data_IF_303012921095
#
_entry.id   IF_303012921095
#
_cell.length_a   1.000
_cell.length_b   1.000
_cell.length_c   1.000
_cell.angle_alpha   90.00
_cell.angle_beta   90.00
_cell.angle_gamma   90.00
#
_symmetry.space_group_name_H-M   'P 1'
#
loop_
_entity.id
_entity.type
_entity.pdbx_description
1 polymer ?
#
# COMPACT_ATOMS: atom_id res chain seq x y z
N UNK A 1 -4.95 -5.21 15.05
CA UNK A 1 -5.62 -5.60 16.35
C UNK A 1 -6.61 -6.84 16.55
N UNK A 2 -7.41 -6.41 15.63
CA UNK A 2 -8.25 -7.46 15.97
C UNK A 2 -8.00 -9.22 15.12
N UNK A 3 -6.60 -9.04 14.51
CA UNK A 3 -5.76 -10.32 13.95
C UNK A 3 -5.42 -10.70 15.45
N UNK A 4 -5.06 -10.16 16.24
CA UNK A 4 -4.06 -10.79 17.86
C UNK A 4 -5.27 -10.95 18.58
N UNK A 5 -6.15 -9.82 18.90
CA UNK A 5 -7.27 -10.50 19.79
C UNK A 5 -8.48 -11.65 19.25
N UNK A 6 -8.67 -11.43 18.55
CA UNK A 6 -9.92 -12.32 17.73
C UNK A 6 -9.96 -13.38 18.12
N UNK A 7 -8.52 -13.87 18.05
CA UNK A 7 -8.09 -15.72 18.23
C UNK A 7 -8.06 -15.95 19.45
N UNK A 8 -7.75 -14.98 20.34
CA UNK A 8 -7.12 -15.06 22.09
C UNK A 8 -8.14 -14.87 22.60
N UNK A 9 -9.40 -14.03 22.04
CA UNK A 9 -10.51 -14.28 23.10
C UNK A 9 -11.36 -15.71 22.80
N UNK A 10 -11.42 -15.81 21.64
CA UNK A 10 -12.36 -16.62 21.36
C UNK A 10 -12.08 -18.58 21.03
N UNK A 11 -10.80 -18.79 21.47
CA UNK A 11 -9.95 -20.03 21.71
C UNK A 11 -9.41 -20.29 20.20
N UNK A 12 -9.12 -19.43 19.31
CA UNK A 12 -8.50 -19.35 17.95
C UNK A 12 -6.40 -19.68 18.21
N UNK A 13 -6.26 -19.93 17.01
CA UNK A 13 -4.62 -19.86 16.93
C UNK A 13 -4.19 -18.82 16.05
N UNK A 14 -3.54 -18.09 16.77
CA UNK A 14 -3.15 -17.25 16.20
C UNK A 14 -1.33 -17.35 15.28
N UNK A 15 -1.46 -17.11 13.55
CA UNK A 15 -0.27 -17.34 13.40
C UNK A 15 0.77 -16.11 13.19
N UNK A 16 1.81 -16.03 13.88
CA UNK A 16 2.65 -14.76 13.59
C UNK A 16 3.58 -15.16 12.38
N UNK A 17 3.52 -14.16 11.48
CA UNK A 17 3.70 -14.75 10.32
C UNK A 17 5.07 -13.55 10.04
N UNK A 18 6.40 -13.75 9.75
CA UNK A 18 8.01 -13.04 9.23
C UNK A 18 7.53 -11.71 8.51
N UNK A 19 7.72 -10.29 8.54
CA UNK A 19 7.40 -9.31 7.91
C UNK A 19 8.07 -9.69 6.38
N UNK A 20 9.02 -10.26 5.74
CA UNK A 20 9.59 -10.28 4.49
C UNK A 20 8.60 -11.63 4.14
N UNK A 21 8.43 -12.90 4.74
CA UNK A 21 7.01 -13.76 4.19
C UNK A 21 5.92 -13.38 4.32
N UNK A 22 5.38 -12.66 4.81
CA UNK A 22 4.13 -11.80 4.62
C UNK A 22 4.03 -10.53 3.20
N UNK A 23 4.60 -10.31 2.97
CA UNK A 23 5.28 -10.11 1.66
C UNK A 23 5.56 -10.48 0.32
N UNK A 24 6.01 -11.60 0.30
CA UNK A 24 6.09 -12.74 -1.00
C UNK A 24 4.96 -13.24 -1.17
N UNK A 25 3.80 -13.37 -1.88
CA UNK A 25 2.35 -13.29 -2.05
C UNK A 25 2.70 -15.01 -2.77
N UNK A 26 3.93 -15.57 -3.12
CA UNK A 26 3.53 -17.06 -3.55
C UNK A 26 3.90 -17.78 -1.82
N UNK A 27 4.81 -17.40 -1.23
CA UNK A 27 5.70 -18.35 -0.10
C UNK A 27 4.31 -17.82 1.02
N UNK A 28 3.27 -16.54 1.14
CA UNK A 28 2.74 -16.55 1.98
C UNK A 28 1.06 -17.21 1.53
N UNK A 29 0.88 -17.67 -0.24
CA UNK A 29 -0.24 -18.72 -0.04
C UNK A 29 0.12 -20.11 0.13
N UNK A 30 1.29 -20.38 0.41
CA UNK A 30 1.87 -21.89 0.62
C UNK A 30 1.48 -22.16 2.30
N UNK A 31 2.04 -20.93 3.35
CA UNK A 31 2.15 -20.77 4.52
C UNK A 31 0.38 -20.70 4.94
N UNK A 32 -0.26 -20.48 4.04
CA UNK A 32 -1.76 -20.19 4.25
C UNK A 32 -2.07 -21.57 4.20
N UNK A 33 -1.64 -22.34 3.21
CA UNK A 33 -2.11 -23.88 2.73
C UNK A 33 -1.33 -24.77 3.96
N UNK A 34 -0.27 -24.88 4.88
CA UNK A 34 0.17 -25.93 5.19
C UNK A 34 -0.07 -25.40 6.75
N UNK A 35 -0.10 -24.12 7.13
CA UNK A 35 -1.04 -23.95 8.40
C UNK A 35 -2.37 -24.00 8.62
N UNK A 36 -3.21 -24.20 7.52
CA UNK A 36 -4.32 -24.28 7.53
C UNK A 36 -5.34 -23.09 8.39
N UNK A 37 -4.68 -22.38 7.53
CA UNK A 37 -5.47 -20.36 7.82
C UNK A 37 -6.97 -20.30 7.12
N UNK A 38 -8.12 -20.00 8.69
CA UNK A 38 -8.95 -20.22 8.25
C UNK A 38 -9.67 -18.54 8.69
N UNK A 39 -8.89 -17.38 8.78
CA UNK A 39 -9.27 -16.35 8.67
C UNK A 39 -8.18 -15.21 7.97
N UNK A 40 -8.41 -14.77 7.12
CA UNK A 40 -7.19 -13.61 6.47
C UNK A 40 -7.54 -12.23 6.75
N UNK A 41 -7.24 -11.11 7.18
CA UNK A 41 -7.09 -10.21 7.01
C UNK A 41 -6.21 -9.66 6.10
N UNK A 42 -6.33 -8.37 5.27
CA UNK A 42 -5.65 -8.35 4.12
C UNK A 42 -5.87 -6.68 3.42
N UNK A 43 -5.19 -5.89 3.01
CA UNK A 43 -5.76 -4.81 2.54
C UNK A 43 -6.46 -5.25 0.85
N UNK A 44 -7.18 -4.34 -0.04
CA UNK A 44 -6.92 -5.05 -1.12
C UNK A 44 -6.20 -5.05 -2.22
N UNK A 45 -4.92 -4.15 -2.41
CA UNK A 45 -3.60 -4.44 -3.12
C UNK A 45 -2.92 -5.92 -2.74
N UNK A 46 -2.92 -5.78 -0.94
CA UNK A 46 -2.18 -7.13 -0.84
C UNK A 46 -2.45 -8.71 -1.56
N UNK A 47 -3.99 -8.66 -1.34
CA UNK A 47 -5.27 -9.26 -1.57
C UNK A 47 -5.02 -9.44 -2.91
N UNK A 48 -5.06 -8.96 -3.98
CA UNK A 48 -4.50 -8.95 -5.12
C UNK A 48 -3.78 -9.95 -5.71
N UNK A 49 -2.58 -9.43 -4.95
CA UNK A 49 -1.52 -9.89 -5.24
C UNK A 49 -1.63 -11.81 -4.68
N UNK A 50 -2.23 -11.79 -3.56
CA UNK A 50 -2.36 -13.29 -2.94
C UNK A 50 -3.05 -13.70 -3.99
N UNK A 51 -4.14 -13.31 -4.79
CA UNK A 51 -5.02 -14.23 -5.30
C UNK A 51 -4.46 -14.12 -6.87
N UNK A 52 -3.48 -13.62 -7.24
CA UNK A 52 -2.83 -14.02 -8.48
C UNK A 52 -1.63 -14.86 -8.03
N UNK A 53 -0.75 -14.90 -7.47
CA UNK A 53 0.09 -16.12 -6.73
C UNK A 53 -0.83 -17.65 -6.61
N UNK A 54 -2.07 -17.57 -5.80
CA UNK A 54 -2.73 -18.94 -5.86
C UNK A 54 -2.87 -18.79 -7.20
N UNK A 55 -3.34 -18.27 -8.40
CA UNK A 55 -3.66 -18.58 -9.76
C UNK A 55 -2.62 -19.96 -10.20
N UNK A 56 -1.22 -19.32 -9.85
CA UNK A 56 0.24 -19.99 -10.65
C UNK A 56 0.34 -20.86 -9.63
N UNK A 57 0.20 -21.42 -8.40
CA UNK A 57 0.07 -22.87 -8.05
C UNK A 57 -1.81 -23.39 -7.51
N UNK A 58 -2.09 -23.75 -8.96
CA UNK A 58 -3.13 -24.25 -8.92
C UNK A 58 -3.69 -25.47 -7.87
N UNK A 59 -2.99 -26.20 -7.55
CA UNK A 59 -2.64 -27.36 -6.90
C UNK A 59 -3.06 -27.00 -5.10
N UNK A 60 -2.37 -25.34 -4.30
CA UNK A 60 -2.29 -25.54 -3.42
C UNK A 60 -3.92 -25.16 -2.49
N UNK A 61 -4.34 -26.14 -1.95
CA UNK A 61 -5.71 -25.88 -1.12
C UNK A 61 -5.40 -25.29 0.10
N UNK A 62 -6.52 -24.23 -0.20
CA UNK A 62 -6.63 -23.36 0.82
C UNK A 62 -7.89 -23.46 2.18
N UNK A 63 -7.79 -23.34 3.05
CA UNK A 63 -8.55 -23.67 4.82
C UNK A 63 -9.45 -22.19 4.76
N UNK A 64 -8.89 -21.30 4.08
CA UNK A 64 -9.98 -20.17 4.58
C UNK A 64 -11.30 -20.03 3.97
N UNK A 65 -12.31 -19.60 5.52
CA UNK A 65 -13.43 -18.85 5.45
C UNK A 65 -14.02 -17.90 5.11
N UNK A 66 -13.03 -17.05 5.73
CA UNK A 66 -13.34 -15.28 5.90
C UNK A 66 -11.86 -14.53 5.22
N UNK A 67 -12.25 -14.01 3.99
CA UNK A 67 -11.25 -12.86 3.62
C UNK A 67 -11.66 -11.72 4.00
N UNK A 68 -11.10 -10.89 5.02
CA UNK A 68 -10.92 -9.54 5.14
C UNK A 68 -10.76 -8.26 4.63
N UNK A 69 -11.15 -7.16 4.12
CA UNK A 69 -10.58 -6.69 3.46
C UNK A 69 -10.48 -5.26 4.11
N UNK A 70 -9.92 -4.11 4.24
CA UNK A 70 -10.03 -2.46 4.85
C UNK A 70 -8.72 -2.00 4.73
N UNK A 71 -8.92 -0.38 4.43
CA UNK A 71 -7.57 0.55 4.34
C UNK A 71 -7.58 0.90 3.70
N UNK A 72 -8.09 0.08 2.07
CA UNK A 72 -7.87 0.70 0.74
C UNK A 72 -9.75 0.72 0.09
N UNK A 73 -9.67 1.21 -1.13
CA UNK A 73 -10.75 1.18 -1.75
C UNK A 73 -10.63 -0.14 -2.70
N UNK A 74 -12.27 -0.83 -2.86
CA UNK A 74 -11.97 -2.22 -3.49
C UNK A 74 -12.14 -2.01 -4.72
N UNK A 75 -11.38 -2.27 -5.68
CA UNK A 75 -11.68 -2.52 -7.47
C UNK A 75 -12.31 -4.10 -7.94
N UNK A 76 -13.42 -4.03 -7.55
CA UNK A 76 -14.36 -4.76 -7.79
C UNK A 76 -14.06 -5.80 -9.14
N UNK A 77 -13.23 -5.63 -10.37
CA UNK A 77 -12.62 -6.26 -11.56
C UNK A 77 -11.94 -7.32 -10.58
N UNK A 78 -11.17 -7.11 -9.83
CA UNK A 78 -10.07 -8.32 -9.13
C UNK A 78 -11.19 -9.17 -7.98
N UNK A 79 -11.88 -8.63 -7.72
CA UNK A 79 -12.89 -9.23 -6.52
C UNK A 79 -13.67 -9.99 -7.72
N UNK A 80 -14.13 -10.05 -8.32
CA UNK A 80 -14.97 -10.78 -9.51
C UNK A 80 -13.80 -12.09 -10.26
N UNK A 81 -12.98 -11.69 -10.67
CA UNK A 81 -11.49 -12.61 -10.20
C UNK A 81 -11.67 -13.54 -9.54
N UNK A 82 -11.67 -13.41 -8.32
CA UNK A 82 -11.50 -14.09 -8.01
C UNK A 82 -12.67 -15.23 -7.07
N UNK A 83 -13.17 -14.73 -7.62
CA UNK A 83 -14.94 -15.50 -7.68
C UNK A 83 -15.07 -16.29 -8.55
N UNK A 84 -14.96 -16.10 -9.90
CA UNK A 84 -14.67 -16.52 -10.97
C UNK A 84 -13.45 -17.85 -11.00
N UNK A 85 -12.36 -17.79 -9.92
CA UNK A 85 -11.37 -18.83 -9.52
C UNK A 85 -12.35 -19.95 -8.47
N UNK A 86 -13.23 -19.34 -7.69
CA UNK A 86 -13.58 -19.76 -6.38
C UNK A 86 -15.30 -19.68 -6.47
N UNK A 87 -16.28 -20.30 -7.94
CA UNK A 87 -17.51 -20.42 -7.92
C UNK A 87 -17.97 -21.00 -6.67
N UNK A 88 -19.09 -20.33 -6.45
CA UNK A 88 -20.14 -21.30 -5.28
C UNK A 88 -19.85 -22.29 -5.77
N UNK A 89 -19.42 -23.59 -4.26
CA UNK A 89 -19.45 -24.98 -4.63
C UNK A 89 -18.03 -24.99 -5.18
N UNK A 90 -16.65 -24.74 -4.92
CA UNK A 90 -15.84 -24.96 -5.30
C UNK A 90 -14.98 -25.66 -3.97
N UNK A 91 -14.31 -26.62 -4.15
CA UNK A 91 -13.54 -27.35 -2.92
C UNK A 91 -13.00 -26.54 -2.39
N UNK A 92 -13.32 -25.95 -0.76
CA UNK A 92 -12.36 -25.53 0.24
C UNK A 92 -12.37 -26.87 1.30
N UNK A 93 -11.91 -26.91 1.78
CA UNK A 93 -11.95 -28.25 2.68
C UNK A 93 -13.26 -28.41 3.61
N UNK A 94 -13.93 -27.44 3.70
CA UNK A 94 -15.55 -27.42 4.13
C UNK A 94 -16.35 -26.99 3.13
N UNK A 95 -16.20 -27.04 1.64
CA UNK A 95 -16.79 -27.47 0.26
C UNK A 95 -17.63 -25.86 0.26
N UNK A 96 -17.55 -24.77 0.57
CA UNK A 96 -17.48 -23.44 -0.20
C UNK A 96 -16.60 -22.54 0.12
N UNK A 97 -15.86 -21.97 -1.21
CA UNK A 97 -15.19 -20.80 -1.04
C UNK A 97 -15.18 -19.81 -0.05
N UNK A 98 -13.75 -18.81 0.03
CA UNK A 98 -14.16 -17.88 1.79
C UNK A 98 -15.02 -16.74 1.09
N UNK A 99 -15.97 -16.21 2.31
CA UNK A 99 -16.79 -15.41 2.06
C UNK A 99 -15.47 -14.10 2.32
N UNK A 100 -16.12 -13.63 0.92
CA UNK A 100 -14.60 -11.99 1.23
C UNK A 100 -15.49 -10.81 1.68
N UNK A 101 -15.12 -10.70 3.02
CA UNK A 101 -15.89 -8.74 3.41
C UNK A 101 -14.95 -7.67 3.07
N UNK A 102 -15.50 -6.93 3.16
CA UNK A 102 -15.05 -5.81 3.12
C UNK A 102 -15.44 -4.51 4.31
N UNK A 103 -14.55 -4.24 5.10
CA UNK A 103 -14.53 -3.21 6.48
C UNK A 103 -13.92 -1.99 6.00
N UNK A 104 -14.85 -1.20 6.62
CA UNK A 104 -14.25 0.12 6.83
C UNK A 104 -14.30 0.68 8.68
N UNK A 105 -13.18 1.57 8.03
CA UNK A 105 -13.38 1.93 9.45
C UNK A 105 -11.84 2.73 9.43
N UNK A 106 -11.92 3.40 10.44
CA UNK A 106 -10.68 4.70 10.48
C UNK A 106 -9.64 4.33 11.98
N UNK A 107 -8.48 5.18 12.25
CA UNK A 107 -7.77 4.33 13.72
C UNK A 107 -8.89 5.23 14.53
N UNK A 108 -9.55 6.40 14.45
CA UNK A 108 -9.84 6.77 15.67
C UNK A 108 -11.54 6.22 16.18
N UNK A 109 -11.82 4.90 15.36
CA UNK A 109 -13.02 4.75 15.85
C UNK A 109 -12.85 3.35 16.23
N UNK A 110 -11.50 2.77 15.90
CA UNK A 110 -10.74 1.13 16.84
C UNK A 110 -11.51 0.46 14.95
N UNK A 111 -10.44 0.56 14.56
CA UNK A 111 -10.40 -0.09 13.57
C UNK A 111 -11.25 -0.15 12.15
N UNK A 112 -12.25 -0.80 12.71
CA UNK A 112 -13.43 -1.24 11.67
C UNK A 112 -15.23 -0.63 12.65
N UNK A 113 -15.77 -0.37 11.66
CA UNK A 113 -17.19 0.53 12.12
C UNK A 113 -18.48 -0.28 11.26
N UNK A 114 -18.15 -0.88 9.89
CA UNK A 114 -19.09 -1.04 9.18
C UNK A 114 -18.22 -2.47 8.12
N UNK A 115 -19.39 -3.39 8.17
CA UNK A 115 -19.25 -4.58 7.85
C UNK A 115 -20.10 -4.87 6.07
N UNK A 116 -19.79 -5.71 5.27
CA UNK A 116 -20.06 -5.68 3.81
C UNK A 116 -19.64 -7.53 3.64
N UNK A 117 -20.52 -8.23 3.65
CA UNK A 117 -19.99 -9.32 3.00
C UNK A 117 -20.57 -9.00 1.43
N UNK A 118 -19.38 -9.18 0.40
CA UNK A 118 -19.67 -9.61 -1.36
C UNK A 118 -20.47 -10.75 -1.47
N UNK A 119 -21.18 -10.37 -2.34
CA UNK A 119 -21.36 -11.27 -3.73
C UNK A 119 -21.17 -11.08 -4.56
N UNK A 120 -21.46 -12.20 -5.79
CA UNK A 120 -20.89 -11.92 -7.17
C UNK A 120 -22.03 -11.15 -7.74
N UNK A 121 -23.40 -10.77 -7.78
CA UNK A 121 -24.57 -10.54 -7.68
C UNK A 121 -24.40 -8.93 -7.68
N UNK A 122 -24.03 -8.31 -6.41
CA UNK A 122 -23.77 -7.14 -6.42
C UNK A 122 -22.53 -6.75 -6.68
N UNK A 123 -21.31 -7.70 -6.77
CA UNK A 123 -20.16 -7.48 -7.62
C UNK A 123 -20.54 -6.95 -9.54
N UNK A 124 -21.64 -7.61 -9.82
CA UNK A 124 -21.92 -7.77 -11.13
C UNK A 124 -22.40 -6.50 -11.57
N UNK A 125 -23.65 -5.90 -10.55
CA UNK A 125 -24.41 -5.09 -10.77
C UNK A 125 -24.60 -4.11 -10.41
N UNK A 126 -22.83 -3.52 -9.90
CA UNK A 126 -22.44 -2.57 -8.93
C UNK A 126 -21.67 -1.70 -10.16
N UNK A 127 -22.10 -0.06 -9.68
CA UNK A 127 -21.92 0.86 -10.43
C UNK A 127 -19.86 1.16 -10.49
N UNK A 128 -19.81 0.52 -9.54
CA UNK A 128 -17.85 0.63 -9.65
C UNK A 128 -17.68 1.52 -7.89
N UNK A 129 -18.50 1.60 -7.33
CA UNK A 129 -18.64 2.13 -5.84
C UNK A 129 -18.49 1.09 -5.19
N UNK A 130 -17.05 1.39 -3.92
CA UNK A 130 -16.87 0.72 -2.70
C UNK A 130 -17.97 0.41 -1.96
N UNK A 131 -18.47 -0.49 -1.70
CA UNK A 131 -20.04 -1.13 -0.84
C UNK A 131 -19.14 -1.01 0.66
N UNK A 132 -19.87 -0.39 1.43
CA UNK A 132 -18.78 -0.72 3.61
C UNK A 132 -19.55 -0.85 3.95
N UNK A 133 -20.95 -1.06 3.72
CA UNK A 133 -21.97 -1.84 4.51
C UNK A 133 -22.34 -1.16 5.62
N UNK A 134 -22.75 -2.02 6.34
CA UNK A 134 -23.74 -1.65 7.48
C UNK A 134 -23.07 -1.51 9.06
N UNK A 135 -23.55 -0.77 9.86
CA UNK A 135 -22.44 -0.29 11.19
C UNK A 135 -22.89 -1.97 12.16
N UNK A 136 -21.06 -2.14 11.95
CA UNK A 136 -21.18 -3.08 13.30
C UNK A 136 -22.09 -3.31 14.56
N UNK A 137 -22.41 -4.35 15.33
CA UNK A 137 -22.71 -3.76 16.78
C UNK A 137 -21.86 -2.73 17.46
N UNK A 138 -23.18 -2.29 18.56
CA UNK A 138 -22.92 -0.83 19.49
C UNK A 138 -21.99 -0.03 18.57
N UNK A 139 -21.61 0.55 16.97
CA UNK A 139 -21.36 0.92 16.37
C UNK A 139 -22.59 2.39 15.59
N UNK A 140 -22.12 3.20 15.59
CA UNK A 140 -23.53 4.41 14.43
C UNK A 140 -22.71 4.78 13.75
N UNK A 141 -23.24 5.26 12.23
CA UNK A 141 -22.73 5.98 11.41
C UNK A 141 -23.92 6.71 10.86
N UNK A 142 -23.69 7.57 10.77
CA UNK A 142 -24.19 8.76 10.56
C UNK A 142 -23.59 9.93 9.01
N UNK A 143 -24.59 9.85 8.18
CA UNK A 143 -24.24 10.76 6.78
C UNK A 143 -25.07 12.31 7.13
N UNK A 144 -24.46 12.86 7.06
CA UNK A 144 -24.43 14.17 7.40
C UNK A 144 -24.16 15.95 6.95
N UNK A 145 -24.82 16.56 6.69
CA UNK A 145 -24.61 17.97 5.84
C UNK A 145 -23.79 18.98 6.71
N UNK A 146 -23.14 20.06 6.49
CA UNK A 146 -22.69 20.73 6.92
C UNK A 146 -23.19 21.49 8.05
N UNK A 147 -24.27 21.16 8.21
CA UNK A 147 -25.22 21.95 9.39
C UNK A 147 -25.35 20.67 10.30
N UNK A 148 -24.63 19.41 10.13
CA UNK A 148 -24.66 18.48 10.90
C UNK A 148 -26.30 17.65 10.84
N UNK A 149 -27.10 17.70 9.75
CA UNK A 149 -28.14 17.31 10.15
C UNK A 149 -27.90 16.29 8.82
N UNK A 150 -28.94 15.33 9.11
CA UNK A 150 -29.07 13.71 8.83
C UNK A 150 -29.10 13.82 7.31
N UNK A 151 -28.81 13.68 6.24
CA UNK A 151 -29.47 13.27 5.06
C UNK A 151 -30.22 12.20 4.81
N UNK A 152 -31.16 12.52 3.51
CA UNK A 152 -31.95 11.49 3.35
C UNK A 152 -30.78 10.13 2.28
N UNK A 153 -31.76 8.98 2.08
CA UNK A 153 -31.12 8.13 1.37
C UNK A 153 -30.97 8.50 0.06
N UNK A 154 -29.85 8.04 -0.25
CA UNK A 154 -29.27 8.66 -1.52
C UNK A 154 -28.36 9.71 -1.81
N UNK A 155 -28.57 10.93 -1.22
CA UNK A 155 -27.86 11.95 -0.79
C UNK A 155 -26.18 12.14 -0.07
N UNK A 156 -25.15 12.20 -1.21
CA UNK A 156 -24.28 12.49 -0.63
C UNK A 156 -23.83 13.12 0.83
N UNK A 157 -23.45 12.60 1.69
CA UNK A 157 -22.65 13.19 2.85
C UNK A 157 -21.42 13.44 3.68
N UNK A 158 -20.96 13.97 4.71
CA UNK A 158 -20.07 13.57 5.39
C UNK A 158 -20.14 12.17 6.39
N UNK A 159 -19.20 11.69 6.53
CA UNK A 159 -19.59 10.39 7.46
C UNK A 159 -19.23 10.68 9.02
N UNK A 160 -20.05 10.43 9.99
CA UNK A 160 -19.91 10.32 10.89
C UNK A 160 -19.89 9.47 12.17
N UNK A 161 -19.25 8.41 12.60
CA UNK A 161 -19.07 7.49 13.45
C UNK A 161 -19.12 7.31 15.40
N UNK A 162 -20.57 7.39 15.89
CA UNK A 162 -20.73 7.12 17.31
C UNK A 162 -20.06 5.51 17.49
N UNK A 163 -20.94 5.49 18.88
CA UNK A 163 -20.86 4.26 19.42
C UNK A 163 -19.69 4.15 20.47
N UNK A 164 -19.31 2.85 21.16
CA UNK A 164 -18.19 2.86 22.01
C UNK A 164 -17.10 2.55 21.49
N UNK A 165 -16.84 1.70 20.04
CA UNK A 165 -15.57 2.11 19.10
C UNK A 165 -14.92 3.72 19.13
N UNK A 166 -15.35 4.53 19.45
CA UNK A 166 -14.90 6.16 19.10
C UNK A 166 -13.84 6.39 20.59
N UNK A 167 -12.65 6.31 19.82
CA UNK A 167 -11.47 6.64 20.80
C UNK A 167 -11.77 7.82 21.58
N UNK A 168 -10.68 7.29 22.63
CA UNK A 168 -10.31 8.83 23.82
C UNK A 168 -10.33 10.18 23.19
N UNK A 169 -9.63 10.05 22.20
CA UNK A 169 -9.32 11.31 21.14
C UNK A 169 -7.66 11.37 20.44
N UNK A 170 -7.11 12.35 20.81
CA UNK A 170 -5.76 12.75 20.10
C UNK A 170 -4.33 12.66 21.72
N UNK A 171 -3.72 12.23 21.82
CA UNK A 171 -2.57 12.42 22.80
C UNK A 171 -2.04 13.76 22.22
N UNK A 172 -1.98 14.64 23.25
CA UNK A 172 -1.52 15.75 24.21
C UNK A 172 -2.03 16.66 23.02
N UNK A 173 -3.57 16.44 22.26
CA UNK A 173 -4.18 17.75 21.15
C UNK A 173 -5.58 17.55 21.55
N UNK A 174 -5.78 18.37 22.78
CA UNK A 174 -7.10 18.45 23.05
C UNK A 174 -7.35 19.43 21.80
N UNK A 175 -7.03 20.75 21.39
CA UNK A 175 -7.78 21.16 20.13
C UNK A 175 -7.95 20.52 19.10
N UNK A 176 -7.25 20.04 18.62
CA UNK A 176 -7.78 19.12 17.37
C UNK A 176 -8.51 17.62 17.58
N UNK A 177 -8.71 17.08 18.81
CA UNK A 177 -9.63 16.42 19.61
C UNK A 177 -11.32 17.10 19.45
N UNK A 178 -11.31 18.58 20.07
CA UNK A 178 -12.33 19.13 19.79
C UNK A 178 -12.92 19.55 18.45
N UNK A 179 -11.98 19.27 17.66
CA UNK A 179 -12.14 19.97 16.33
C UNK A 179 -13.22 18.72 15.42
N UNK A 180 -12.35 17.39 15.61
CA UNK A 180 -12.76 16.07 15.24
C UNK A 180 -13.59 15.28 16.26
N UNK A 181 -13.93 15.65 17.30
CA UNK A 181 -14.50 14.51 18.09
C UNK A 181 -16.17 15.62 18.50
N UNK A 182 -16.81 15.90 17.70
CA UNK A 182 -17.98 16.60 18.21
C UNK A 182 -19.19 15.99 19.15
N UNK A 183 -19.93 16.89 19.64
CA UNK A 183 -21.22 16.32 20.73
C UNK A 183 -22.36 16.38 19.70
N UNK A 184 -23.12 15.25 19.28
CA UNK A 184 -24.14 15.31 18.59
C UNK A 184 -25.82 15.40 19.30
N UNK A 185 -26.60 16.45 19.10
CA UNK A 185 -27.99 16.09 20.10
C UNK A 185 -28.85 15.20 19.90
N UNK A 186 -28.84 14.53 18.59
CA UNK A 186 -29.54 13.46 18.15
C UNK A 186 -29.00 11.96 18.25
N UNK A 187 -27.59 11.92 18.65
CA UNK A 187 -27.10 10.86 18.77
C UNK A 187 -27.47 10.56 20.50
N UNK A 188 -27.75 9.11 20.86
CA UNK A 188 -28.38 8.66 21.81
C UNK A 188 -26.87 9.32 22.80
N UNK A 189 -27.89 9.43 24.29
CA UNK A 189 -26.88 10.29 25.13
C UNK A 189 -26.56 11.38 25.18
N UNK A 190 -26.88 12.91 24.14
CA UNK A 190 -25.98 13.47 23.39
C UNK A 190 -24.49 12.91 23.12
N UNK A 191 -24.55 11.95 22.21
CA UNK A 191 -23.43 10.74 22.30
C UNK A 191 -22.41 11.34 21.38
N UNK A 192 -20.57 11.44 21.54
CA UNK A 192 -19.81 11.51 20.84
C UNK A 192 -19.42 11.43 19.81
N UNK A 193 -19.73 12.14 18.60
CA UNK A 193 -19.44 11.13 17.28
C UNK A 193 -17.72 11.74 16.50
N UNK A 194 -16.88 10.76 16.19
CA UNK A 194 -15.91 11.18 15.30
C UNK A 194 -16.14 11.82 13.73
N UNK A 195 -15.39 12.44 13.25
CA UNK A 195 -16.06 13.28 12.20
C UNK A 195 -14.66 12.60 10.97
N UNK A 196 -15.00 11.78 10.14
CA UNK A 196 -13.97 10.67 9.42
C UNK A 196 -13.04 12.02 8.84
N UNK A 197 -13.61 12.75 7.85
CA UNK A 197 -13.75 13.63 6.26
C UNK A 197 -13.72 12.84 5.37
N UNK A 198 -14.27 11.51 5.63
CA UNK A 198 -14.92 10.53 4.30
C UNK A 198 -16.59 11.26 3.96
N UNK A 199 -16.76 11.12 2.32
CA UNK A 199 -17.64 11.17 1.88
C UNK A 199 -18.56 10.12 1.59
N UNK A 200 -19.33 9.79 1.89
CA UNK A 200 -20.84 8.37 1.61
C UNK A 200 -22.11 9.04 1.26
N UNK A 201 -22.89 7.98 1.10
CA UNK A 201 -24.15 7.79 1.37
C UNK A 201 -24.97 6.79 1.53
N UNK A 202 -26.04 6.36 1.87
CA UNK A 202 -27.22 5.51 2.30
C UNK A 202 -27.67 4.58 0.95
N UNK A 203 -27.65 3.64 0.50
CA UNK A 203 -28.55 3.54 -0.79
C UNK A 203 -30.27 2.75 -0.20
N UNK A 204 -30.84 2.64 -1.11
CA UNK A 204 -32.25 2.28 -0.71
C UNK A 204 -31.87 0.66 0.24
N UNK A 205 -30.93 -0.57 -0.15
CA UNK A 205 -30.90 -1.04 0.59
C UNK A 205 -30.48 -1.00 2.13
N UNK A 206 -29.90 0.17 2.44
CA UNK A 206 -29.70 0.65 3.29
C UNK A 206 -27.73 0.00 3.62
N UNK A 207 -27.24 0.07 2.60
CA UNK A 207 -25.91 -0.15 2.58
C UNK A 207 -25.70 0.76 2.34
N UNK A 208 -24.19 1.57 3.27
CA UNK A 208 -23.25 2.30 3.01
C UNK A 208 -22.17 2.54 1.75
N UNK A 209 -22.67 3.37 0.73
CA UNK A 209 -21.29 3.54 -0.34
C UNK A 209 -20.50 4.57 0.26
N UNK A 210 -19.16 4.14 0.03
CA UNK A 210 -18.14 5.04 0.28
C UNK A 210 -17.96 5.55 -1.44
N UNK A 211 -17.76 7.41 -0.72
CA UNK A 211 -17.59 7.74 -2.26
C UNK A 211 -16.60 9.12 -2.01
N UNK A 212 -15.34 8.41 -1.22
CA UNK A 212 -14.00 9.25 -1.72
C UNK A 212 -13.94 9.92 -0.56
N UNK A 213 -12.97 11.12 0.17
CA UNK A 213 -13.00 11.80 0.81
C UNK A 213 -13.10 13.60 0.68
N UNK A 214 -13.01 14.16 2.10
CA UNK A 214 -13.38 15.56 1.58
C UNK A 214 -12.57 16.40 2.18
N UNK A 215 -10.98 15.89 2.65
CA UNK A 215 -9.96 16.12 2.61
C UNK A 215 -8.69 16.11 1.52
N UNK A 216 -7.35 16.34 1.80
CA UNK A 216 -6.68 15.91 1.46
C UNK A 216 -6.03 14.65 1.73
N UNK A 217 -6.49 14.32 2.41
CA UNK A 217 -5.50 12.62 2.97
C UNK A 217 -5.95 11.73 1.57
N UNK A 218 -4.77 11.19 1.85
CA UNK A 218 -4.92 9.77 0.94
C UNK A 218 -4.44 8.31 1.39
N UNK A 219 -5.28 7.16 0.60
CA UNK A 219 -4.33 5.89 0.68
C UNK A 219 -3.52 5.96 0.38
N UNK A 220 -1.42 4.89 0.58
CA UNK A 220 -0.91 4.81 -0.23
C UNK A 220 -0.64 3.68 0.12
N UNK A 221 -0.81 2.25 -0.67
CA UNK A 221 -0.51 1.09 -0.40
C UNK A 221 -1.22 0.47 0.95
N UNK A 222 -2.25 1.04 1.36
CA UNK A 222 -2.99 0.75 2.37
C UNK A 222 -2.59 1.41 4.14
N UNK A 223 -1.42 2.36 3.49
CA UNK A 223 -1.16 3.43 4.61
C UNK A 223 -1.70 4.90 4.61
N UNK A 224 -3.15 5.13 5.81
CA UNK A 224 -3.26 6.58 5.66
C UNK A 224 -1.98 7.88 5.62
N UNK A 225 -2.19 8.10 4.85
CA UNK A 225 -1.16 9.22 4.44
C UNK A 225 -1.80 11.14 4.25
N UNK A 226 -0.98 11.52 5.62
CA UNK A 226 -1.20 12.81 5.46
C UNK A 226 -0.27 13.65 4.55
N UNK A 227 -1.08 14.30 3.34
CA UNK A 227 0.54 15.10 2.58
C UNK A 227 1.03 15.91 2.93
N UNK A 228 0.20 16.96 3.91
CA UNK A 228 0.81 17.81 4.83
C UNK A 228 2.09 17.50 5.62
N UNK A 229 2.08 16.54 5.77
CA UNK A 229 3.07 16.10 6.95
C UNK A 229 4.34 16.27 5.87
N UNK A 230 4.30 15.38 4.56
CA UNK A 230 5.08 15.17 3.61
C UNK A 230 5.59 16.97 3.17
N UNK A 231 4.77 17.61 2.93
CA UNK A 231 4.87 18.99 2.50
C UNK A 231 5.26 19.62 3.81
N UNK A 232 5.36 19.61 5.08
CA UNK A 232 5.93 20.28 5.94
C UNK A 232 7.50 19.60 6.19
N UNK A 233 7.70 18.46 5.98
CA UNK A 233 9.22 17.86 5.58
C UNK A 233 9.92 18.51 5.29
N UNK A 234 9.59 18.66 3.77
CA UNK A 234 10.06 19.50 2.50
C UNK A 234 10.30 20.55 2.60
N UNK A 235 9.29 20.92 3.45
CA UNK A 235 9.50 22.63 4.00
C UNK A 235 10.55 23.00 4.89
N UNK A 236 11.27 22.20 5.59
CA UNK A 236 12.49 21.59 6.22
C UNK A 236 13.72 22.06 5.65
N UNK A 237 13.84 21.66 4.37
CA UNK A 237 15.29 21.75 3.69
C UNK A 237 15.11 22.90 3.19
N UNK A 238 16.71 23.59 3.47
CA UNK A 238 16.84 25.13 3.00
C UNK A 238 16.94 25.56 1.41
N UNK A 239 16.39 24.65 0.41
CA UNK A 239 16.24 24.63 -1.40
C UNK A 239 14.57 24.90 -1.31
N UNK A 240 13.57 25.04 -0.36
CA UNK A 240 12.05 24.65 -0.66
C UNK A 240 11.79 25.83 -0.28
N UNK A 241 10.74 26.88 -1.15
CA UNK A 241 10.03 27.70 -0.24
C UNK A 241 8.50 27.46 -0.48
N UNK A 242 7.94 26.68 -1.30
CA UNK A 242 6.80 25.75 -1.27
C UNK A 242 6.58 24.29 -1.78
N UNK A 243 5.70 24.02 -0.66
CA UNK A 243 6.16 22.30 -1.41
C UNK A 243 4.08 22.10 -1.20
N UNK A 244 3.57 21.31 -2.26
CA UNK A 244 2.42 20.66 -2.53
C UNK A 244 2.62 19.31 -3.13
N UNK A 245 2.10 18.34 -2.06
CA UNK A 245 1.59 17.22 -2.19
C UNK A 245 0.65 16.10 -2.37
N UNK A 246 -0.03 15.89 -3.83
CA UNK A 246 -0.95 14.72 -4.09
C UNK A 246 -0.76 13.55 -4.42
N UNK A 247 -1.17 12.25 -3.86
CA UNK A 247 -1.50 11.56 -4.89
C UNK A 247 -1.84 11.20 -6.33
N UNK A 248 -1.64 10.92 -7.58
CA UNK A 248 -1.80 9.94 -8.58
C UNK A 248 -1.68 8.55 -8.78
N UNK A 249 -2.56 8.53 -10.13
CA UNK A 249 -2.28 7.36 -10.85
C UNK A 249 -0.51 6.92 -11.37
N UNK A 250 0.10 6.26 -10.54
CA UNK A 250 1.70 5.60 -10.72
C UNK A 250 1.63 4.69 -12.17
N UNK A 251 0.02 3.60 -11.94
CA UNK A 251 -0.09 2.40 -12.80
C UNK A 251 -1.60 2.03 -12.48
N UNK A 252 -2.55 1.57 -13.35
CA UNK A 252 -3.88 1.43 -12.94
C UNK A 252 -4.07 0.25 -11.89
N UNK A 253 -4.91 0.96 -10.76
CA UNK A 253 -4.88 0.71 -9.52
C UNK A 253 -3.87 0.92 -8.31
N UNK A 254 -2.37 1.18 -8.33
CA UNK A 254 -1.31 1.99 -7.77
C UNK A 254 -1.28 3.39 -7.59
N UNK A 255 -1.43 3.85 -6.31
CA UNK A 255 -1.44 4.98 -6.10
C UNK A 255 0.31 5.40 -5.60
N UNK A 256 0.75 6.66 -6.01
CA UNK A 256 1.79 7.44 -5.86
C UNK A 256 1.47 8.46 -5.41
N UNK A 257 2.82 9.10 -5.00
CA UNK A 257 2.51 10.40 -4.55
C UNK A 257 3.49 10.80 -5.39
N UNK A 258 3.15 12.79 -5.45
CA UNK A 258 4.07 13.61 -6.58
C UNK A 258 4.06 14.72 -5.77
N UNK A 259 5.28 15.23 -5.42
CA UNK A 259 5.71 16.76 -4.64
C UNK A 259 5.72 17.81 -5.83
N UNK A 260 5.23 18.63 -5.72
CA UNK A 260 5.22 19.95 -6.22
C UNK A 260 6.12 21.07 -5.67
N UNK A 261 7.01 21.40 -6.38
CA UNK A 261 8.29 22.36 -5.16
C UNK A 261 8.01 23.65 -5.88
N UNK A 262 8.30 24.58 -5.64
CA UNK A 262 8.93 25.71 -5.84
C UNK A 262 10.47 26.55 -4.86
N UNK A 263 11.14 26.48 -5.21
CA UNK A 263 12.28 27.19 -4.48
C UNK A 263 13.67 27.63 -5.56
N UNK A 264 14.81 26.99 -4.88
CA UNK A 264 15.95 26.59 -5.61
C UNK A 264 16.30 25.17 -6.12
N UNK A 265 16.09 24.87 -7.34
CA UNK A 265 16.17 23.58 -7.78
C UNK A 265 17.32 22.51 -7.23
N UNK A 266 17.20 21.28 -6.80
CA UNK A 266 17.79 20.39 -6.12
C UNK A 266 18.10 18.98 -6.69
N UNK A 267 18.85 18.20 -6.54
CA UNK A 267 19.11 16.69 -7.00
C UNK A 267 17.91 16.22 -6.09
N UNK A 268 16.87 15.23 -6.49
CA UNK A 268 15.68 14.50 -6.46
C UNK A 268 16.18 13.87 -5.70
N UNK A 269 17.33 13.43 -5.48
CA UNK A 269 18.13 12.20 -4.20
C UNK A 269 18.78 13.08 -3.23
N UNK A 270 19.11 14.29 -3.49
CA UNK A 270 19.60 15.23 -2.12
C UNK A 270 18.08 15.35 -1.53
N UNK A 271 16.92 15.21 -1.61
CA UNK A 271 15.57 15.79 -1.40
C UNK A 271 14.77 14.36 -0.96
N UNK A 272 15.16 13.27 -1.08
CA UNK A 272 14.97 11.84 -0.89
C UNK A 272 15.42 11.16 0.40
N UNK A 273 17.24 11.92 0.75
CA UNK A 273 17.84 11.98 1.45
C UNK A 273 17.52 12.62 2.76
N UNK A 274 16.80 13.90 2.36
CA UNK A 274 16.50 14.78 3.10
C UNK A 274 15.01 14.06 4.27
N UNK A 275 13.99 13.55 3.05
CA UNK A 275 12.70 13.15 3.99
C UNK A 275 13.16 11.69 4.43
N UNK A 276 14.11 10.51 4.46
CA UNK A 276 14.28 9.78 4.48
C UNK A 276 14.39 9.57 6.35
N UNK A 277 14.55 10.20 6.99
CA UNK A 277 15.13 10.22 8.51
C UNK A 277 14.06 11.24 9.02
N UNK A 278 13.22 11.45 8.61
CA UNK A 278 11.92 12.43 8.87
C UNK A 278 10.59 11.87 8.78
N UNK A 279 10.12 11.08 7.95
CA UNK A 279 9.17 10.41 7.15
C UNK A 279 8.97 9.04 6.79
N UNK A 280 8.32 8.04 7.32
CA UNK A 280 8.23 6.45 6.95
C UNK A 280 8.37 6.70 5.42
N UNK A 281 9.31 5.63 5.03
CA UNK A 281 9.62 5.33 3.64
C UNK A 281 8.63 5.23 2.58
N UNK A 282 7.10 4.71 2.72
CA UNK A 282 6.03 5.03 2.07
C UNK A 282 5.07 5.84 1.38
N UNK A 283 5.68 6.77 2.92
CA UNK A 283 5.45 8.90 3.07
C UNK A 283 6.33 9.31 1.82
N UNK A 284 7.28 8.66 1.27
CA UNK A 284 8.19 9.69 0.51
C UNK A 284 7.97 9.61 -0.79
N UNK A 285 7.71 11.04 -1.69
CA UNK A 285 7.05 10.79 -3.01
C UNK A 285 7.99 10.09 -3.92
N UNK A 286 7.43 9.81 -5.08
CA UNK A 286 7.69 8.51 -5.92
C UNK A 286 8.44 9.94 -7.17
N UNK A 287 7.26 10.57 -7.32
CA UNK A 287 7.91 12.06 -8.33
C UNK A 287 8.30 13.69 -7.63
N UNK A 288 9.14 14.14 -7.77
CA UNK A 288 9.17 15.68 -7.74
C UNK A 288 9.11 16.72 -8.91
N UNK A 289 8.52 17.17 -8.95
CA UNK A 289 8.21 18.07 -9.99
C UNK A 289 8.46 19.85 -9.45
N UNK A 290 9.64 20.09 -10.11
CA UNK A 290 9.86 22.09 -9.86
C UNK A 290 8.93 22.83 -10.70
N UNK A 291 8.08 24.07 -9.96
CA UNK A 291 7.65 24.89 -10.86
C UNK A 291 8.20 26.16 -10.52
N UNK A 292 8.14 27.07 -11.01
CA UNK A 292 8.46 28.53 -10.68
C UNK A 292 7.45 29.40 -9.62
N UNK A 293 6.39 28.52 -9.72
CA UNK A 293 4.77 29.10 -8.58
C UNK A 293 4.15 28.24 -9.11
N UNK A 294 3.21 27.82 -7.16
CA UNK A 294 2.18 26.82 -7.22
C UNK A 294 1.00 27.88 -7.60
N UNK A 295 0.73 27.17 -8.68
CA UNK A 295 -0.78 28.38 -9.52
C UNK A 295 -1.78 28.14 -8.31
N UNK A 296 -2.51 28.88 -7.97
CA UNK A 296 -3.36 29.38 -7.07
C UNK A 296 -5.47 29.44 -7.63
N UNK A 297 -6.54 29.37 -7.63
CA UNK A 297 -7.18 29.36 -7.63
C UNK A 297 -7.44 31.57 -7.04
N UNK A 298 -8.68 31.61 -7.35
CA UNK A 298 -8.82 33.69 -7.19
C UNK A 298 -8.95 33.48 -5.24
N UNK A 299 -9.44 32.51 -4.84
CA UNK A 299 -9.20 32.64 -3.15
C UNK A 299 -7.75 32.14 -2.55
N UNK A 300 -6.63 32.19 -3.26
CA UNK A 300 -5.45 31.91 -2.63
C UNK A 300 -5.12 30.89 -2.80
N UNK A 301 -5.74 29.46 -2.80
CA UNK A 301 -5.68 28.10 -2.22
C UNK A 301 -4.63 27.31 -3.33
N UNK A 302 -4.27 26.49 -3.42
CA UNK A 302 -3.59 25.41 -4.97
C UNK A 302 -4.59 25.37 -5.72
N UNK A 303 -4.28 25.40 -7.12
CA UNK A 303 -5.62 25.17 -7.83
C UNK A 303 -4.80 23.77 -8.15
N UNK A 304 -5.34 22.54 -8.18
CA UNK A 304 -5.15 20.95 -8.44
C UNK A 304 -5.56 20.98 -9.25
N UNK A 305 -6.28 21.65 -10.51
CA UNK A 305 -6.60 21.15 -11.96
C UNK A 305 -5.42 21.72 -13.19
N UNK A 306 -4.74 22.76 -12.38
CA UNK A 306 -3.99 23.68 -13.18
C UNK A 306 -2.82 23.03 -13.32
N UNK A 307 -1.73 22.24 -11.74
CA UNK A 307 -0.97 21.64 -11.54
C UNK A 307 -0.62 20.55 -13.26
N UNK A 308 1.06 20.66 -13.16
CA UNK A 308 1.37 19.83 -14.23
C UNK A 308 0.83 18.15 -13.69
N UNK A 309 0.29 17.89 -15.16
CA UNK A 309 0.07 16.44 -15.39
C UNK A 309 1.20 15.22 -14.41
N UNK A 310 1.00 14.52 -13.38
CA UNK A 310 1.63 13.53 -13.24
C UNK A 310 2.24 12.69 -13.68
N UNK A 311 2.46 13.01 -14.82
CA UNK A 311 3.41 11.53 -15.47
C UNK A 311 4.65 11.47 -15.01
N UNK A 312 4.87 9.97 -15.50
CA UNK A 312 6.40 9.66 -15.80
C UNK A 312 6.69 9.98 -16.63
N UNK A 313 7.02 11.26 -17.20
CA UNK A 313 7.85 11.77 -18.56
C UNK A 313 9.13 10.83 -18.53
N UNK A 314 9.19 9.53 -19.58
CA UNK A 314 10.18 8.84 -19.65
C UNK A 314 10.98 10.83 -19.74
N UNK A 315 11.81 10.78 -18.87
CA UNK A 315 12.32 12.20 -18.62
C UNK A 315 13.89 11.95 -19.66
N UNK A 316 13.90 12.63 -21.00
CA UNK A 316 14.95 12.68 -21.89
C UNK A 316 16.23 13.16 -21.46
N UNK A 317 17.16 12.98 -20.30
CA UNK A 317 18.09 13.08 -19.85
C UNK A 317 19.34 12.00 -20.24
N UNK A 318 20.02 12.69 -20.70
CA UNK A 318 20.82 11.89 -21.36
C UNK A 318 21.23 10.26 -20.97
N UNK A 319 20.65 9.18 -21.62
CA UNK A 319 20.57 7.67 -20.90
C UNK A 319 22.64 7.74 -20.53
N UNK A 320 22.73 7.95 -19.59
CA UNK A 320 24.42 7.03 -19.51
C UNK A 320 24.65 6.24 -20.07
N UNK A 321 25.29 5.95 -20.58
CA UNK A 321 26.02 4.49 -21.73
C UNK A 321 26.50 3.64 -20.71
N UNK A 322 26.52 2.77 -21.36
CA UNK A 322 27.31 1.29 -21.02
C UNK A 322 29.07 1.84 -20.56
N UNK A 323 29.42 1.20 -19.25
CA UNK A 323 30.80 1.67 -19.50
C UNK A 323 32.01 0.21 -19.37
N UNK A 324 30.92 -0.83 -19.06
CA UNK A 324 31.31 -2.25 -18.99
C UNK A 324 30.51 -3.07 -19.44
N UNK A 325 31.38 -4.59 -20.39
CA UNK A 325 30.04 -5.17 -20.57
C UNK A 325 28.90 -6.09 -19.67
N UNK A 326 29.34 -5.72 -18.44
CA UNK A 326 28.42 -5.95 -17.46
C UNK A 326 26.94 -4.95 -17.11
N UNK A 327 27.84 -3.78 -17.08
CA UNK A 327 26.14 -2.72 -17.43
C UNK A 327 25.92 -2.92 -18.33
N UNK A 328 26.26 -3.21 -19.62
CA UNK A 328 25.44 -3.70 -21.06
C UNK A 328 24.06 -5.08 -20.39
N UNK A 329 24.71 -5.64 -19.48
CA UNK A 329 24.09 -7.10 -19.71
C UNK A 329 23.03 -6.60 -18.31
N UNK A 330 23.36 -5.76 -17.28
CA UNK A 330 22.19 -5.28 -16.73
C UNK A 330 21.51 -4.24 -17.33
N UNK A 331 21.66 -3.63 -17.80
CA UNK A 331 20.79 -2.75 -18.76
C UNK A 331 19.80 -3.68 -19.43
N UNK A 332 19.97 -4.79 -20.38
CA UNK A 332 18.94 -5.64 -21.11
C UNK A 332 18.12 -6.13 -20.06
N UNK A 333 19.00 -6.87 -19.15
CA UNK A 333 18.06 -7.36 -17.68
C UNK A 333 16.60 -6.62 -17.16
N UNK A 334 17.29 -5.00 -16.85
CA UNK A 334 16.39 -4.62 -16.21
C UNK A 334 15.29 -3.73 -17.19
N UNK A 335 15.63 -3.61 -18.31
CA UNK A 335 14.86 -3.28 -19.39
C UNK A 335 13.91 -4.36 -19.56
N UNK A 336 14.00 -5.43 -19.37
CA UNK A 336 13.35 -6.90 -19.71
C UNK A 336 12.14 -7.09 -18.37
N UNK A 337 12.91 -6.71 -17.26
CA UNK A 337 12.14 -6.90 -16.23
C UNK A 337 11.06 -5.74 -15.37
N UNK A 338 11.55 -5.02 -15.65
CA UNK A 338 10.66 -3.24 -16.02
C UNK A 338 10.12 -2.89 -16.48
N UNK A 339 10.01 -3.45 -18.61
CA UNK A 339 9.19 -3.22 -19.21
C UNK A 339 9.66 -1.91 -19.99
N UNK A 340 10.93 -1.80 -19.36
CA UNK A 340 11.47 0.11 -20.00
C UNK A 340 12.15 -0.11 -21.50
N UNK A 341 11.97 0.59 -22.44
CA UNK A 341 12.83 0.59 -23.85
C UNK A 341 14.45 1.47 -23.33
N UNK A 342 14.18 2.27 -22.51
CA UNK A 342 15.48 2.81 -22.80
C UNK A 342 15.99 2.85 -21.10
N UNK A 343 17.18 2.55 -20.64
CA UNK A 343 17.66 2.77 -18.50
C UNK A 343 19.10 3.03 -19.22
N UNK A 344 19.39 4.54 -18.38
CA UNK A 344 21.47 4.38 -18.61
C UNK A 344 21.65 4.10 -17.07
N UNK A 345 23.19 4.02 -17.05
CA UNK A 345 23.73 3.45 -15.79
C UNK A 345 23.33 4.20 -14.17
N UNK A 346 22.93 5.23 -14.37
CA UNK A 346 22.50 6.05 -13.36
C UNK A 346 21.11 6.49 -12.82
N UNK A 347 20.27 5.46 -13.99
CA UNK A 347 19.38 5.36 -13.61
C UNK A 347 18.50 4.24 -12.62
N UNK A 348 17.80 5.15 -11.36
CA UNK A 348 17.45 4.26 -10.15
C UNK A 348 16.51 3.27 -10.52
N UNK A 349 16.40 1.66 -10.09
CA UNK A 349 15.37 0.79 -10.45
C UNK A 349 14.57 0.66 -10.03
N UNK A 350 14.39 1.63 -7.89
CA UNK A 350 12.44 1.62 -7.90
C UNK A 350 12.00 3.36 -8.50
N UNK A 351 13.23 4.73 -9.16
CA UNK A 351 11.89 4.91 -9.87
C UNK A 351 11.62 4.53 -11.24
N UNK A 352 12.28 3.97 -11.76
CA UNK A 352 11.83 2.73 -13.21
C UNK A 352 10.67 2.02 -12.98
N UNK A 353 9.95 2.21 -11.65
CA UNK A 353 8.88 1.23 -11.51
C UNK A 353 9.27 -0.04 -11.16
N UNK A 354 10.11 0.09 -10.23
CA UNK A 354 11.19 -1.17 -10.02
C UNK A 354 10.37 -1.47 -8.75
N UNK A 355 10.22 -2.52 -8.24
CA UNK A 355 9.85 -3.00 -6.83
C UNK A 355 9.92 -4.42 -6.22
N UNK A 356 9.75 -4.87 -5.07
CA UNK A 356 10.00 -5.88 -4.56
C UNK A 356 9.83 -7.06 -5.67
N UNK A 357 8.94 -7.23 -5.80
CA UNK A 357 8.94 -8.76 -6.63
C UNK A 357 9.26 -8.26 -8.27
N UNK A 358 9.68 -7.40 -8.71
CA UNK A 358 10.59 -7.12 -9.83
C UNK A 358 12.23 -7.23 -8.93
N UNK A 359 12.49 -6.93 -8.54
CA UNK A 359 13.67 -7.03 -7.70
C UNK A 359 14.38 -8.40 -7.30
N UNK A 360 13.25 -9.04 -6.87
CA UNK A 360 13.20 -10.67 -6.78
C UNK A 360 13.41 -11.56 -8.56
N UNK A 361 12.48 -11.01 -9.36
CA UNK A 361 13.05 -11.63 -10.57
C UNK A 361 14.13 -11.17 -11.48
N UNK A 362 14.51 -9.71 -10.95
CA UNK A 362 15.97 -8.95 -11.13
C UNK A 362 17.09 -9.89 -10.90
N UNK A 363 16.66 -10.31 -9.57
CA UNK A 363 18.12 -11.07 -8.54
C UNK A 363 18.00 -12.64 -9.77
N UNK A 364 16.94 -13.08 -9.87
CA UNK A 364 17.29 -14.28 -10.70
C UNK A 364 17.72 -13.95 -11.96
N UNK A 365 16.95 -13.47 -12.79
CA UNK A 365 17.51 -12.35 -14.24
C UNK A 365 19.13 -12.26 -14.28
N UNK A 366 19.72 -11.78 -13.35
CA UNK A 366 21.18 -10.92 -13.09
C UNK A 366 21.63 -12.24 -13.19
N UNK A 367 21.72 -13.38 -12.34
CA UNK A 367 22.45 -14.62 -12.40
C UNK A 367 22.77 -15.06 -13.32
N UNK A 368 21.27 -15.09 -14.03
CA UNK A 368 21.11 -16.00 -15.37
C UNK A 368 22.25 -15.72 -16.53
N UNK A 369 21.82 -14.14 -16.53
CA UNK A 369 22.73 -13.51 -17.60
C UNK A 369 24.35 -13.46 -17.37
N UNK A 370 24.44 -12.83 -16.30
CA UNK A 370 25.76 -13.23 -15.99
C UNK A 370 26.76 -13.95 -15.12
N UNK A 371 25.95 -15.19 -14.77
CA UNK A 371 26.60 -16.05 -13.64
C UNK A 371 27.19 -15.35 -12.38
N UNK A 372 26.89 -13.98 -11.89
CA UNK A 372 27.68 -13.52 -10.57
C UNK A 372 25.92 -13.54 -10.22
N UNK A 373 26.99 -13.97 -8.85
CA UNK A 373 25.75 -14.39 -7.55
C UNK A 373 25.38 -12.68 -7.43
N UNK A 374 23.76 -12.63 -7.20
CA UNK A 374 23.14 -11.04 -6.56
C UNK A 374 21.91 -11.37 -6.07
N UNK A 375 22.23 -10.50 -5.02
CA UNK A 375 21.34 -10.77 -3.69
C UNK A 375 20.42 -9.62 -3.51
N UNK A 376 18.95 -9.77 -2.97
CA UNK A 376 17.86 -9.00 -2.93
C UNK A 376 18.70 -7.58 -2.13
N UNK A 377 19.15 -7.92 -1.29
CA UNK A 377 20.12 -6.38 -0.62
C UNK A 377 21.14 -5.64 -1.38
N UNK A 378 21.63 -6.74 -2.37
CA UNK A 378 22.82 -5.64 -3.21
C UNK A 378 21.60 -4.64 -4.35
N UNK A 379 20.42 -5.30 -4.29
CA UNK A 379 19.09 -4.62 -5.84
C UNK A 379 19.14 -3.04 -4.73
N UNK A 380 18.79 -3.23 -3.45
CA UNK A 380 18.49 -2.11 -2.31
C UNK A 380 19.25 -1.10 -2.05
N UNK A 381 20.63 -1.38 -2.03
CA UNK A 381 21.67 -0.89 -1.29
C UNK A 381 22.64 0.10 -2.72
N UNK A 382 22.54 -1.15 -3.85
CA UNK A 382 23.29 -0.65 -4.59
C UNK A 382 21.73 -0.50 -6.18
N UNK A 383 21.21 0.93 -5.90
CA UNK A 383 19.78 1.15 -6.97
C UNK A 383 19.83 1.50 -7.86
N UNK A 384 21.30 1.29 -8.36
CA UNK A 384 21.63 2.07 -9.99
C UNK A 384 22.45 0.89 -10.74
N UNK A 385 22.36 0.99 -11.97
CA UNK A 385 23.55 -0.14 -12.63
C UNK A 385 24.78 -0.13 -12.64
N UNK A 386 25.48 1.42 -12.46
CA UNK A 386 26.74 1.39 -11.94
C UNK A 386 26.99 1.12 -11.05
N UNK A 387 26.01 1.31 -10.19
CA UNK A 387 26.68 0.81 -8.38
C UNK A 387 26.71 -0.72 -8.28
N UNK A 388 26.07 -0.95 -8.95
CA UNK A 388 25.52 -2.64 -8.64
C UNK A 388 26.49 -3.05 -9.51
N UNK A 389 26.93 -3.16 -10.97
CA UNK A 389 27.89 -3.45 -11.42
C UNK A 389 29.34 -3.20 -10.82
N UNK A 390 29.48 -2.22 -10.01
CA UNK A 390 31.14 -2.20 -9.91
C UNK A 390 30.97 -3.10 -8.06
N UNK A 391 29.83 -3.62 -6.96
CA UNK A 391 29.77 -4.29 -6.20
C UNK A 391 29.76 -5.75 -6.72
N UNK A 392 29.00 -6.00 -7.82
CA UNK A 392 29.58 -7.76 -8.51
C UNK A 392 30.91 -7.54 -9.29
N UNK A 393 31.56 -6.78 -9.63
CA UNK A 393 32.71 -7.13 -10.11
C UNK A 393 33.73 -6.97 -8.80
N UNK A 394 33.30 -6.47 -7.81
CA UNK A 394 34.42 -6.33 -6.53
C UNK A 394 34.26 -7.61 -5.28
N UNK A 395 33.60 -8.55 -5.42
CA UNK A 395 33.27 -9.95 -5.01
C UNK A 395 34.37 -11.16 -5.91
N UNK A 396 35.29 -11.36 -5.48
CA UNK A 396 35.62 -12.51 -6.08
C UNK A 396 34.76 -13.57 -5.27
N UNK A 397 34.81 -14.73 -6.20
CA UNK A 397 34.23 -16.31 -5.97
C UNK A 397 35.38 -16.73 -5.12
N UNK A 398 34.04 -17.16 -3.93
CA UNK A 398 35.00 -18.39 -3.09
C UNK A 398 34.29 -19.44 -3.07
N UNK A 399 35.36 -20.27 -3.75
CA UNK A 399 34.53 -21.85 -4.35
C UNK A 399 34.35 -22.60 -3.41
N UNK A 400 35.15 -22.05 -1.91
CA UNK A 400 35.14 -23.34 -1.22
C UNK A 400 34.14 -22.89 0.11
N UNK A 401 33.87 -22.07 0.36
CA UNK A 401 32.70 -20.85 1.14
C UNK A 401 31.27 -21.14 0.32
N UNK A 402 31.32 -21.63 -1.19
CA UNK A 402 29.92 -21.77 -1.96
C UNK A 402 29.61 -23.14 -1.42
N UNK A 403 31.04 -24.13 -1.85
CA UNK A 403 30.69 -25.64 -1.44
C UNK A 403 30.13 -26.03 0.09
N UNK A 404 30.39 -24.74 0.98
CA UNK A 404 30.35 -25.48 2.23
C UNK A 404 28.69 -24.73 2.70
N UNK A 405 28.40 -23.27 1.87
CA UNK A 405 27.04 -22.89 2.18
C UNK A 405 25.87 -24.02 1.54
N UNK A 406 26.33 -24.65 0.75
CA UNK A 406 24.97 -25.44 -0.51
C UNK A 406 25.09 -26.29 0.06
N UNK A 407 26.25 -26.86 0.92
CA UNK A 407 26.38 -28.44 1.87
C UNK A 407 25.03 -28.05 2.92
N UNK A 408 24.77 -26.94 3.34
CA UNK A 408 24.31 -26.67 4.18
C UNK A 408 22.74 -27.08 4.42
N UNK A 409 21.70 -27.01 5.61
CA UNK A 409 20.55 -27.29 5.37
C UNK A 409 19.96 -25.77 5.44
N UNK A 410 18.80 -25.15 5.60
CA UNK A 410 18.58 -23.99 5.63
C UNK A 410 18.68 -23.34 6.92
N UNK A 411 18.50 -24.25 8.22
CA UNK A 411 18.70 -24.16 9.49
C UNK A 411 19.95 -23.82 9.81
N UNK A 412 21.14 -24.65 9.24
CA UNK A 412 22.75 -24.05 9.46
C UNK A 412 22.98 -22.94 9.02
N UNK A 413 22.19 -22.94 7.46
CA UNK A 413 22.67 -21.35 7.08
C UNK A 413 22.66 -19.93 7.96
N UNK A 414 21.23 -20.21 8.14
CA UNK A 414 20.87 -19.10 9.04
C UNK A 414 21.40 -19.11 10.37
N UNK A 415 21.59 -20.09 10.84
CA UNK A 415 22.49 -19.70 12.19
C UNK A 415 24.12 -19.33 11.58
N UNK A 416 24.27 -19.80 10.77
CA UNK A 416 25.93 -19.08 10.26
C UNK A 416 25.69 -17.75 10.09
N UNK A 417 24.94 -17.18 8.94
CA UNK A 417 24.73 -16.00 9.10
C UNK A 417 24.07 -15.57 10.07
N UNK A 418 23.73 -15.49 11.23
CA UNK A 418 23.02 -14.32 12.12
C UNK A 418 24.80 -14.29 13.39
N UNK A 419 25.39 -15.19 12.94
CA UNK A 419 26.74 -14.83 13.53
C UNK A 419 27.40 -14.04 13.23
N UNK A 420 27.68 -14.23 11.63
CA UNK A 420 28.54 -13.24 10.95
C UNK A 420 27.68 -11.82 11.14
N UNK A 421 26.18 -11.73 11.24
CA UNK A 421 25.53 -10.38 11.89
C UNK A 421 26.17 -9.34 12.92
N UNK A 422 26.70 -10.18 13.90
CA UNK A 422 27.21 -9.95 15.28
C UNK A 422 28.39 -9.60 15.58
N UNK A 423 29.31 -9.58 14.50
CA UNK A 423 30.85 -8.68 14.29
C UNK A 423 30.95 -7.96 13.25
#
# INVERSE_FOLDING_TARGET
MWELWGPLLTGGRLHVVDRLLARDPSSFVRLCADEGVTVLSQTPSAFYQFAEARRHDRDVRLALRYIVFGGEELNFEYVRRWFDDFPAGTPSREGQGPVLVNMYGITETTVHVTYHPLSMDEIQGSTGLSLIGKPLPETQVWVLDSDHRMLPIGVPGELYVGGTGVSLGYLNRPELTRERFIVHPLAPAGGRLYKTGDLGRWNEDGILEYLGRNDHQVQIRGFRVETGEIEAALLTHPSIDKAFVMAFDEAPGVMGLIAYLVGRETGIQELRDHLSPRIPAYMVPSLFKWLPALPTTPNGKVDRKALPAAKLESSGSSHSSARTPLDGQLIDVWQSVLHVDRIGIDDNFFHLGGQSLKAIKLVNAIEQATGMTCSLRDIFEFPTIRLLADQLASTPSDPELDAILNSMSPEELKAHLDQLALE
#
